data_IF_056811784204
#
_entry.id   IF_056811784204
#
_cell.length_a   1.000
_cell.length_b   1.000
_cell.length_c   1.000
_cell.angle_alpha   90.00
_cell.angle_beta   90.00
_cell.angle_gamma   90.00
#
_symmetry.space_group_name_H-M   'P 1'
#
loop_
_entity.id
_entity.type
_entity.pdbx_description
1 polymer ?
#
# COMPACT_ATOMS: atom_id res chain seq x y z
N UNK A 1 -5.09 10.10 14.88
CA UNK A 1 -5.38 10.67 16.48
C UNK A 1 -5.38 8.90 16.58
N UNK A 2 -4.50 7.82 17.38
CA UNK A 2 -5.07 6.40 17.80
C UNK A 2 -5.44 6.40 18.85
N UNK A 3 -6.06 7.61 19.47
CA UNK A 3 -6.42 7.40 20.81
C UNK A 3 -7.45 6.51 21.54
N UNK A 4 -8.45 6.65 19.99
CA UNK A 4 -9.92 5.57 19.96
C UNK A 4 -9.34 4.14 19.83
N UNK A 5 -8.13 3.44 19.54
CA UNK A 5 -8.18 2.25 19.05
C UNK A 5 -7.06 1.72 20.29
N UNK A 6 -6.17 1.94 21.22
CA UNK A 6 -5.49 2.21 22.24
C UNK A 6 -4.64 3.28 22.95
N UNK A 7 -4.36 2.75 23.98
CA UNK A 7 -3.98 3.72 25.04
C UNK A 7 -2.45 3.60 25.43
N UNK A 8 -1.71 3.14 24.37
CA UNK A 8 -0.28 2.64 24.64
C UNK A 8 0.15 2.37 26.11
N UNK A 9 -0.14 1.69 27.26
CA UNK A 9 0.10 1.40 28.24
C UNK A 9 1.11 0.05 28.35
N UNK A 10 1.36 -0.15 27.04
CA UNK A 10 1.96 -1.13 26.82
C UNK A 10 3.39 -1.40 26.69
N UNK A 11 3.29 0.10 25.74
CA UNK A 11 4.87 1.00 25.57
C UNK A 11 5.71 1.35 26.78
N UNK A 12 6.32 0.64 27.44
CA UNK A 12 7.54 1.01 28.47
C UNK A 12 8.49 1.80 28.60
N UNK A 13 8.69 2.24 29.36
CA UNK A 13 10.24 3.36 29.39
C UNK A 13 11.38 2.57 29.04
N UNK A 14 12.34 2.85 27.84
CA UNK A 14 13.31 1.90 27.38
C UNK A 14 12.97 0.83 26.38
N UNK A 15 11.46 1.01 25.87
CA UNK A 15 11.29 0.22 25.04
C UNK A 15 11.49 0.68 23.42
N UNK A 16 11.80 1.82 22.86
CA UNK A 16 11.96 2.17 22.08
C UNK A 16 13.11 1.76 21.77
N UNK A 17 14.16 2.24 23.12
CA UNK A 17 16.08 2.44 22.87
C UNK A 17 16.10 1.11 22.75
N UNK A 18 15.63 0.33 23.41
CA UNK A 18 16.23 -1.48 23.16
C UNK A 18 15.89 -1.98 21.66
N UNK A 19 14.42 -1.96 20.97
CA UNK A 19 13.59 -1.80 19.60
C UNK A 19 14.75 -1.21 18.58
N UNK A 20 15.19 -0.08 18.86
CA UNK A 20 16.41 0.70 17.89
C UNK A 20 17.89 0.09 18.08
N UNK A 21 18.18 -0.72 18.44
CA UNK A 21 19.63 -1.29 18.67
C UNK A 21 20.17 -1.55 17.14
N UNK A 22 21.12 -0.98 16.77
CA UNK A 22 21.95 -1.00 15.53
C UNK A 22 21.74 -2.62 14.93
N UNK A 23 21.80 -2.39 14.43
CA UNK A 23 21.86 -4.33 13.01
C UNK A 23 22.66 -4.20 11.77
N UNK A 24 23.21 -5.00 12.03
CA UNK A 24 24.31 -5.17 10.75
C UNK A 24 23.76 -5.36 9.46
N UNK A 25 22.48 -5.95 9.22
CA UNK A 25 21.75 -6.55 7.93
C UNK A 25 20.31 -5.90 8.07
N UNK A 26 19.70 -5.92 7.46
CA UNK A 26 18.38 -5.51 6.83
C UNK A 26 17.45 -6.68 6.26
N UNK A 27 16.75 -7.64 6.54
CA UNK A 27 16.43 -8.72 5.66
C UNK A 27 14.71 -8.00 5.01
N UNK A 28 14.74 -8.13 3.99
CA UNK A 28 13.49 -7.54 3.14
C UNK A 28 12.91 -8.77 2.18
N UNK A 29 11.40 -9.13 2.92
CA UNK A 29 10.69 -10.04 2.49
C UNK A 29 9.54 -9.36 1.58
N UNK A 30 9.45 -9.40 -0.03
CA UNK A 30 8.66 -8.82 -0.91
C UNK A 30 7.79 -10.20 -1.59
N UNK A 31 6.97 -9.36 -1.75
CA UNK A 31 6.50 -10.60 -2.74
C UNK A 31 4.98 -9.69 -3.73
N UNK A 32 4.34 -8.97 -3.30
CA UNK A 32 4.07 -7.69 -4.01
C UNK A 32 3.54 -6.23 -3.54
N UNK A 33 3.43 -5.43 -4.41
CA UNK A 33 2.51 -4.36 -3.66
C UNK A 33 1.16 -4.28 -3.71
N UNK A 34 0.40 -3.00 -2.58
CA UNK A 34 -0.35 -2.91 -1.99
C UNK A 34 -1.05 -1.56 -2.74
N UNK A 35 -1.76 -1.48 -3.70
CA UNK A 35 -2.64 -0.21 -4.28
C UNK A 35 -3.53 -0.14 -3.35
N UNK A 36 -3.98 1.55 -3.14
CA UNK A 36 -4.77 1.62 -2.09
C UNK A 36 -5.47 3.30 -3.19
N UNK A 37 -6.56 3.78 -2.16
CA UNK A 37 -7.23 4.68 -1.99
C UNK A 37 -7.53 5.08 -1.34
N UNK A 38 -8.19 6.94 -1.18
CA UNK A 38 -9.00 6.91 -0.20
C UNK A 38 -10.46 6.66 -0.61
N UNK A 39 -11.32 5.84 0.56
CA UNK A 39 -12.98 6.33 0.51
C UNK A 39 -13.53 6.25 1.83
N UNK A 40 -14.99 6.81 1.59
CA UNK A 40 -15.67 7.63 2.29
C UNK A 40 -16.59 6.09 2.77
N UNK A 41 -16.76 5.13 2.16
CA UNK A 41 -17.23 3.82 2.51
C UNK A 41 -16.52 3.16 3.04
N UNK A 42 -16.55 2.62 4.56
CA UNK A 42 -15.49 1.78 5.41
C UNK A 42 -15.35 0.65 4.49
N UNK A 43 -14.18 0.28 4.65
CA UNK A 43 -13.46 -0.51 4.14
C UNK A 43 -14.23 -1.91 4.39
N UNK A 44 -15.16 -2.56 3.25
CA UNK A 44 -16.47 -3.62 3.94
C UNK A 44 -15.31 -4.95 3.18
N UNK A 45 -14.53 -5.89 3.51
CA UNK A 45 -14.03 -6.68 3.53
C UNK A 45 -12.61 -6.49 2.93
N UNK A 46 -11.68 -6.23 4.35
CA UNK A 46 -10.02 -6.61 3.80
C UNK A 46 -9.89 -7.19 2.98
N UNK A 47 -9.31 -7.04 1.46
CA UNK A 47 -9.15 -7.47 0.30
C UNK A 47 -8.03 -9.08 0.75
N UNK A 48 -8.22 -10.20 0.88
CA UNK A 48 -7.63 -10.95 1.45
C UNK A 48 -5.93 -10.96 2.25
N UNK A 49 -5.89 -10.38 2.97
CA UNK A 49 -4.47 -9.97 3.46
C UNK A 49 -4.04 -8.38 3.77
N UNK A 50 -4.76 -7.45 3.31
CA UNK A 50 -5.14 -6.31 4.35
C UNK A 50 -5.05 -6.27 5.49
N UNK A 51 -4.54 -5.30 6.25
CA UNK A 51 -5.28 -5.26 7.83
C UNK A 51 -4.70 -3.82 7.59
N UNK A 52 -5.42 -2.80 8.00
CA UNK A 52 -5.50 -1.58 7.93
C UNK A 52 -6.16 -1.01 9.37
N UNK A 53 -5.47 -1.28 9.94
CA UNK A 53 -6.35 -0.66 11.68
C UNK A 53 -5.75 0.83 11.77
N UNK A 54 -6.90 1.54 12.16
CA UNK A 54 -6.95 3.44 12.57
C UNK A 54 -6.82 3.83 10.91
N UNK A 55 -7.10 2.53 9.58
CA UNK A 55 -7.52 3.68 8.34
C UNK A 55 -8.64 3.06 7.54
N UNK A 56 -9.89 3.18 8.65
CA UNK A 56 -11.28 2.37 7.90
C UNK A 56 -11.38 3.54 6.57
N UNK A 57 -10.97 4.37 6.10
CA UNK A 57 -10.93 5.25 5.24
C UNK A 57 -10.35 4.90 4.16
N UNK A 58 -9.68 3.96 4.02
CA UNK A 58 -8.15 3.51 2.94
C UNK A 58 -9.40 1.91 2.72
N UNK A 59 -9.05 1.55 1.34
CA UNK A 59 -9.40 0.60 0.62
C UNK A 59 -8.18 0.12 -0.19
N UNK A 60 -7.76 -1.40 -0.38
CA UNK A 60 -7.05 -1.77 -1.39
C UNK A 60 -7.55 -1.65 -2.82
N UNK A 61 -6.89 -1.27 -3.98
CA UNK A 61 -7.72 -1.67 -4.87
C UNK A 61 -6.29 -2.84 -5.83
N UNK A 62 -7.19 -3.52 -6.63
CA UNK A 62 -6.38 -4.08 -7.70
C UNK A 62 -5.84 -3.17 -8.71
N UNK A 63 -5.11 -3.71 -9.14
CA UNK A 63 -4.75 -3.39 -10.48
C UNK A 63 -4.80 -4.31 -11.84
N UNK A 64 -5.07 -4.17 -12.76
CA UNK A 64 -5.88 -5.57 -13.85
C UNK A 64 -4.42 -6.10 -14.37
N UNK A 65 -3.27 -6.21 -13.19
CA UNK A 65 -1.80 -7.15 -13.52
C UNK A 65 -2.54 -8.90 -13.76
N UNK A 66 -1.51 -9.53 -13.67
CA UNK A 66 -1.53 -10.94 -13.15
C UNK A 66 -1.29 -11.14 -12.27
N UNK A 67 -1.77 -12.42 -11.73
CA UNK A 67 -2.12 -12.72 -10.24
C UNK A 67 -1.40 -13.80 -10.08
N UNK A 68 -1.06 -14.58 -9.05
CA UNK A 68 -0.50 -15.54 -8.86
C UNK A 68 -1.72 -16.52 -8.31
N UNK A 69 -1.71 -17.93 -7.98
CA UNK A 69 -2.99 -18.51 -7.38
C UNK A 69 -3.14 -18.22 -5.94
N UNK A 70 -2.25 -17.66 -5.52
CA UNK A 70 -2.75 -16.79 -3.84
C UNK A 70 -3.94 -15.07 -4.23
N UNK A 71 -4.10 -14.93 -5.49
CA UNK A 71 -4.77 -14.12 -5.69
C UNK A 71 -3.52 -12.30 -5.86
N UNK A 72 -2.49 -12.32 -5.29
CA UNK A 72 -1.47 -11.78 -5.20
C UNK A 72 -1.13 -10.89 -6.71
N UNK A 73 -0.97 -9.46 -6.59
CA UNK A 73 -0.68 -8.95 -8.43
C UNK A 73 1.16 -9.35 -8.46
N UNK A 74 1.50 -9.93 -9.42
CA UNK A 74 2.86 -9.72 -10.57
C UNK A 74 3.07 -8.35 -10.11
N UNK A 75 3.98 -7.32 -9.47
CA UNK A 75 4.91 -6.73 -9.96
C UNK A 75 6.26 -6.44 -9.39
N UNK A 76 7.37 -6.53 -10.21
CA UNK A 76 8.74 -7.30 -9.54
C UNK A 76 9.24 -5.20 -9.61
N UNK A 77 8.30 -4.34 -10.59
CA UNK A 77 9.21 -2.61 -10.15
C UNK A 77 9.00 -2.39 -8.68
N UNK A 78 7.93 -2.71 -8.06
CA UNK A 78 7.82 -2.62 -6.56
C UNK A 78 8.79 -3.39 -5.64
N UNK A 79 9.54 -4.23 -6.28
CA UNK A 79 10.59 -4.33 -5.14
C UNK A 79 11.59 -3.68 -5.84
N UNK A 80 11.66 -3.29 -6.77
CA UNK A 80 13.17 -2.02 -7.09
C UNK A 80 12.68 -0.69 -6.59
N UNK A 81 11.78 -0.01 -6.28
CA UNK A 81 11.29 0.60 -5.13
C UNK A 81 11.53 0.77 -4.12
N UNK A 82 11.32 -0.56 -3.37
CA UNK A 82 10.98 -0.72 -2.19
C UNK A 82 12.80 -0.85 -1.57
N UNK A 83 13.80 -1.09 -2.73
CA UNK A 83 15.32 -1.57 -2.33
C UNK A 83 16.44 -0.03 -3.00
N UNK A 84 15.37 0.95 -3.75
CA UNK A 84 16.18 1.97 -4.06
C UNK A 84 15.66 3.25 -3.33
N UNK A 85 14.54 2.92 -2.52
CA UNK A 85 14.25 4.26 -1.38
C UNK A 85 13.38 5.43 -1.98
N UNK A 86 12.67 6.05 -1.29
CA UNK A 86 11.43 6.98 -1.83
C UNK A 86 12.10 8.21 -2.72
N UNK A 87 13.32 8.60 -2.88
CA UNK A 87 14.09 9.31 -3.90
C UNK A 87 14.47 8.97 -5.07
N UNK A 88 14.29 7.91 -5.37
CA UNK A 88 14.23 7.01 -6.46
C UNK A 88 13.03 7.44 -7.85
N UNK A 89 12.95 8.62 -8.07
CA UNK A 89 11.57 9.06 -9.12
C UNK A 89 10.59 8.03 -9.17
N UNK A 90 9.76 7.91 -8.05
CA UNK A 90 8.65 7.12 -7.92
C UNK A 90 7.62 7.99 -7.13
N UNK A 91 6.71 8.29 -8.42
CA UNK A 91 5.33 9.05 -7.78
C UNK A 91 4.94 8.58 -6.41
N UNK A 92 4.66 9.45 -5.33
CA UNK A 92 4.45 9.78 -4.40
C UNK A 92 2.61 8.94 -4.31
N UNK A 93 2.23 8.67 -3.30
CA UNK A 93 0.63 8.55 -3.45
C UNK A 93 -0.08 10.28 -4.06
N UNK A 94 0.55 10.25 -5.09
CA UNK A 94 0.05 11.36 -5.70
C UNK A 94 -0.79 10.21 -7.05
N UNK A 95 -2.40 10.20 -7.43
CA UNK A 95 -2.88 9.36 -7.93
C UNK A 95 -2.10 9.61 -9.46
N UNK A 96 -1.51 8.57 -9.31
CA UNK A 96 -1.64 8.22 -10.35
C UNK A 96 -2.25 7.57 -12.05
N UNK A 97 -2.62 8.57 -12.82
CA UNK A 97 -3.67 7.79 -13.62
C UNK A 97 -2.83 7.22 -14.29
N UNK A 98 -3.39 5.72 -14.39
CA UNK A 98 -2.91 4.70 -14.57
C UNK A 98 -3.15 4.06 -16.12
N UNK A 99 -4.34 4.97 -16.29
CA UNK A 99 -5.12 4.81 -18.15
C UNK A 99 -3.91 5.03 -18.72
N UNK A 100 -3.00 5.94 -18.92
CA UNK A 100 -2.16 6.38 -19.57
C UNK A 100 -1.11 5.35 -19.86
N UNK A 101 -0.64 4.49 -19.18
CA UNK A 101 0.48 2.75 -19.19
C UNK A 101 0.04 2.52 -19.74
N UNK A 102 -1.43 1.87 -19.72
CA UNK A 102 -1.74 0.70 -20.35
C UNK A 102 -2.68 0.84 -21.54
N UNK A 103 -1.90 1.45 -22.60
CA UNK A 103 -2.99 1.64 -23.61
C UNK A 103 -4.32 2.30 -24.06
N UNK A 104 -4.85 2.55 -22.88
CA UNK A 104 -6.22 2.88 -22.89
C UNK A 104 -6.63 4.15 -22.81
N UNK A 105 -6.13 4.41 -24.71
CA UNK A 105 -6.79 5.42 -25.16
C UNK A 105 -8.24 6.10 -24.93
N UNK A 106 -8.12 7.22 -24.20
CA UNK A 106 -9.57 8.72 -24.90
C UNK A 106 -10.52 8.49 -25.22
N UNK A 107 -10.96 7.61 -25.39
CA UNK A 107 -12.91 6.87 -26.08
C UNK A 107 -13.65 7.15 -25.22
N UNK A 108 -13.60 6.60 -23.84
CA UNK A 108 -14.73 6.71 -22.63
C UNK A 108 -15.48 7.96 -22.77
N UNK A 109 -14.98 9.41 -23.40
CA UNK A 109 -15.62 9.88 -22.86
C UNK A 109 -16.94 10.79 -23.68
N UNK A 110 -17.55 9.54 -24.60
CA UNK A 110 -18.27 10.18 -25.48
C UNK A 110 -19.67 9.52 -24.96
N UNK A 111 -20.54 9.17 -24.27
CA UNK A 111 -21.60 8.06 -24.02
C UNK A 111 -22.49 8.88 -22.39
N UNK A 112 -22.55 10.12 -22.44
CA UNK A 112 -23.88 10.12 -21.04
C UNK A 112 -24.11 11.58 -21.60
N UNK A 113 -25.19 11.55 -22.83
CA UNK A 113 -26.16 13.05 -22.78
C UNK A 113 -27.51 11.43 -22.84
#
# INVERSE_FOLDING_TARGET
DLSELLNFSHVLDGDLDLISQPLDAFGVNYYHRTMVKASDEPADRFAPGFMAVGAADVLAIQQELPVTARGWEVDPEGMVQVLAGPDADVHHATAVDYGERIGLGREAQAATA
#
